data_IF_593015365277
#
_entry.id   IF_593015365277
#
_cell.length_a   1.000
_cell.length_b   1.000
_cell.length_c   1.000
_cell.angle_alpha   90.00
_cell.angle_beta   90.00
_cell.angle_gamma   90.00
#
_symmetry.space_group_name_H-M   'P 1'
#
loop_
_entity.id
_entity.type
_entity.pdbx_description
1 polymer ?
#
# COMPACT_ATOMS: atom_id res chain seq x y z
N UNK A 1 33.62 -38.68 23.73
CA UNK A 1 32.89 -37.96 23.94
C UNK A 1 33.03 -36.63 22.82
N UNK A 2 34.28 -35.80 23.21
CA UNK A 2 33.73 -33.92 22.39
C UNK A 2 33.59 -34.43 20.99
N UNK A 3 33.71 -35.43 20.65
CA UNK A 3 33.29 -35.47 18.86
C UNK A 3 32.48 -35.26 18.84
N UNK A 4 30.78 -35.85 19.50
CA UNK A 4 29.53 -36.17 19.45
C UNK A 4 29.01 -34.44 19.50
N UNK A 5 29.75 -33.54 20.76
CA UNK A 5 29.24 -32.16 21.26
C UNK A 5 29.17 -31.53 19.72
N UNK A 6 30.45 -31.55 19.03
CA UNK A 6 30.66 -30.79 17.90
C UNK A 6 29.74 -31.03 16.39
N UNK A 7 28.87 -32.18 16.52
CA UNK A 7 28.40 -32.25 15.52
C UNK A 7 26.48 -31.90 16.06
N UNK A 8 26.29 -31.81 17.51
CA UNK A 8 24.73 -31.23 17.41
C UNK A 8 25.18 -29.54 17.70
N UNK A 9 26.08 -29.15 18.17
CA UNK A 9 26.68 -27.23 17.92
C UNK A 9 26.72 -26.83 16.24
N UNK A 10 26.83 -28.21 15.36
CA UNK A 10 26.78 -28.03 13.69
C UNK A 10 24.95 -27.97 13.47
N UNK A 11 24.59 -28.55 13.98
CA UNK A 11 23.21 -28.79 13.51
C UNK A 11 22.24 -27.42 14.04
N UNK A 12 22.65 -26.75 15.07
CA UNK A 12 21.68 -25.85 15.62
C UNK A 12 22.39 -24.41 14.97
N UNK A 13 23.22 -24.49 14.11
CA UNK A 13 23.93 -23.09 13.39
C UNK A 13 23.15 -23.25 12.25
N UNK A 14 22.05 -24.25 11.86
CA UNK A 14 21.68 -24.60 10.52
C UNK A 14 20.09 -24.09 10.18
N UNK A 15 19.62 -22.93 10.89
CA UNK A 15 18.42 -22.53 11.03
C UNK A 15 18.24 -21.22 11.19
N UNK A 16 19.33 -20.09 10.96
CA UNK A 16 19.63 -18.93 11.12
C UNK A 16 19.95 -17.98 9.37
N UNK A 17 19.13 -19.03 8.30
CA UNK A 17 19.30 -17.55 6.94
C UNK A 17 17.94 -17.78 6.48
N UNK A 18 16.99 -17.42 6.96
CA UNK A 18 16.28 -16.90 6.31
C UNK A 18 16.93 -15.38 6.18
N UNK A 19 16.78 -14.96 4.80
CA UNK A 19 17.35 -13.84 4.81
C UNK A 19 16.70 -12.83 5.29
N UNK A 20 17.62 -11.59 6.16
CA UNK A 20 16.55 -11.07 6.91
C UNK A 20 16.51 -9.29 5.47
N UNK A 21 15.13 -9.41 4.83
CA UNK A 21 14.79 -7.92 3.97
C UNK A 21 16.03 -6.80 4.52
N UNK A 22 17.12 -6.22 3.79
CA UNK A 22 18.09 -5.55 3.70
C UNK A 22 17.16 -4.18 4.10
N UNK A 23 17.24 -3.80 5.35
CA UNK A 23 16.63 -2.81 5.52
C UNK A 23 17.42 -1.64 5.24
N UNK A 24 18.35 -1.11 4.76
CA UNK A 24 19.31 -0.41 4.19
C UNK A 24 19.39 0.20 3.07
N UNK A 25 19.13 -1.29 1.78
CA UNK A 25 18.73 -0.86 0.67
C UNK A 25 17.04 -0.08 0.30
N UNK A 26 17.31 0.72 -0.78
CA UNK A 26 15.53 1.71 -1.15
C UNK A 26 15.45 0.15 -2.02
N UNK A 27 13.92 0.37 -1.67
CA UNK A 27 13.12 -0.28 -2.80
C UNK A 27 12.36 0.68 -3.10
N UNK A 28 11.72 0.07 -4.67
CA UNK A 28 10.49 1.36 -5.41
C UNK A 28 9.54 0.75 -6.02
N UNK A 29 8.68 1.84 -5.71
CA UNK A 29 6.97 1.65 -6.10
C UNK A 29 6.26 2.36 -7.30
N UNK A 30 6.36 1.84 -8.11
CA UNK A 30 5.79 2.10 -9.67
C UNK A 30 4.23 1.62 -9.24
N UNK A 31 3.12 3.10 -9.72
CA UNK A 31 2.42 2.76 -9.20
C UNK A 31 1.22 3.87 -10.17
N UNK A 32 0.29 3.20 -11.31
CA UNK A 32 -0.65 3.65 -11.43
C UNK A 32 -1.87 3.52 -11.14
N UNK A 33 -2.62 4.77 -10.59
CA UNK A 33 -4.37 5.05 -10.29
C UNK A 33 -4.97 5.70 -11.34
N UNK A 34 -5.97 5.35 -11.53
CA UNK A 34 -7.22 5.40 -12.28
C UNK A 34 -8.42 5.74 -11.49
N UNK A 35 -9.38 6.81 -11.66
CA UNK A 35 -10.63 6.90 -11.20
C UNK A 35 -11.73 7.63 -12.26
N UNK A 36 -12.91 6.84 -12.29
CA UNK A 36 -13.91 7.21 -13.92
C UNK A 36 -15.62 7.49 -13.27
N UNK A 37 -15.70 8.65 -13.17
CA UNK A 37 -17.13 8.39 -13.10
C UNK A 37 -17.89 8.38 -14.28
N UNK A 38 -19.46 7.26 -14.06
CA UNK A 38 -20.24 7.51 -14.76
C UNK A 38 -21.19 9.11 -15.17
N UNK A 39 -20.57 9.57 -16.56
CA UNK A 39 -21.61 10.55 -16.77
C UNK A 39 -23.23 10.68 -16.27
N UNK A 40 -22.95 11.72 -15.36
CA UNK A 40 -24.57 12.04 -14.94
C UNK A 40 -25.43 10.96 -14.06
N UNK A 41 -24.29 10.44 -13.23
CA UNK A 41 -24.37 9.15 -12.06
C UNK A 41 -23.83 9.25 -10.92
N UNK A 42 -24.10 8.66 -9.78
CA UNK A 42 -23.49 8.78 -8.40
C UNK A 42 -22.36 7.74 -8.58
N UNK A 43 -22.48 7.12 -9.62
CA UNK A 43 -21.14 5.68 -9.67
C UNK A 43 -19.95 6.06 -10.75
N UNK A 44 -19.48 4.99 -10.41
CA UNK A 44 -18.06 5.52 -11.19
C UNK A 44 -17.11 3.78 -11.21
N UNK A 45 -15.78 3.75 -11.13
CA UNK A 45 -15.05 2.97 -11.38
C UNK A 45 -13.32 3.58 -10.55
N UNK A 46 -12.89 2.87 -10.33
CA UNK A 46 -11.17 2.90 -9.58
C UNK A 46 -10.58 1.90 -9.03
N UNK A 47 -9.22 2.11 -9.77
CA UNK A 47 -8.54 0.99 -9.70
C UNK A 47 -6.85 1.33 -9.58
N UNK A 48 -6.10 0.46 -9.34
CA UNK A 48 -4.63 0.75 -9.61
C UNK A 48 -3.56 -0.53 -9.78
N UNK A 49 -2.73 -0.29 -10.51
CA UNK A 49 -1.49 -1.28 -11.15
C UNK A 49 -0.34 -0.55 -10.38
N UNK A 50 0.25 -1.64 -9.66
CA UNK A 50 1.39 -1.06 -8.40
C UNK A 50 2.40 -2.48 -8.74
N UNK A 51 3.73 -1.73 -9.41
CA UNK A 51 5.22 -2.89 -9.06
C UNK A 51 5.52 -2.52 -8.56
N UNK A 52 5.75 -2.98 -7.32
CA UNK A 52 6.86 -3.00 -5.97
C UNK A 52 8.06 -3.73 -6.31
N UNK A 53 8.81 -2.74 -5.98
CA UNK A 53 10.74 -3.66 -6.22
C UNK A 53 11.35 -3.59 -4.86
N UNK A 54 11.81 -4.73 -4.32
CA UNK A 54 13.18 -4.99 -3.10
C UNK A 54 13.80 -4.03 -3.02
N UNK A 55 14.28 -3.57 -4.74
CA UNK A 55 15.59 -2.76 -5.20
C UNK A 55 14.89 -1.68 -5.60
N UNK A 56 15.73 -0.65 -6.02
CA UNK A 56 14.96 -0.07 -7.14
C UNK A 56 14.54 -0.41 -8.07
N UNK A 57 15.28 -1.09 -8.86
CA UNK A 57 14.68 -2.46 -9.97
C UNK A 57 15.46 -3.36 -9.50
N UNK A 58 14.55 -4.25 -10.26
CA UNK A 58 14.73 -5.82 -10.32
C UNK A 58 13.87 -6.78 -9.67
N UNK A 59 13.94 -6.51 -8.54
CA UNK A 59 13.55 -8.07 -7.40
C UNK A 59 12.33 -7.81 -7.37
N UNK A 60 11.13 -8.50 -7.93
CA UNK A 60 9.64 -8.14 -7.12
C UNK A 60 9.66 -8.75 -6.18
N UNK A 61 9.33 -7.17 -5.40
CA UNK A 61 8.41 -7.43 -4.06
C UNK A 61 6.72 -7.84 -4.07
N UNK A 62 6.05 -6.76 -4.80
CA UNK A 62 4.70 -6.96 -4.86
C UNK A 62 4.24 -6.43 -6.35
N UNK A 63 3.28 -7.28 -6.91
CA UNK A 63 2.63 -6.84 -7.84
C UNK A 63 1.26 -6.77 -7.80
N UNK A 64 0.46 -5.10 -7.39
CA UNK A 64 -1.14 -5.70 -7.06
C UNK A 64 -1.76 -5.03 -8.45
N UNK A 65 -2.91 -5.85 -8.44
CA UNK A 65 -3.92 -5.32 -9.71
C UNK A 65 -5.11 -5.34 -8.83
N UNK A 66 -5.96 -3.88 -8.85
CA UNK A 66 -7.44 -3.74 -8.01
C UNK A 66 -7.96 -3.05 -9.18
N UNK A 67 -9.22 -3.22 -8.57
CA UNK A 67 -10.44 -2.25 -9.16
C UNK A 67 -11.65 -2.43 -8.71
N UNK A 68 -12.41 -1.10 -8.37
CA UNK A 68 -13.22 -1.50 -7.63
C UNK A 68 -15.02 -0.31 -8.70
N UNK A 69 -15.79 -0.58 -8.09
CA UNK A 69 -17.37 -0.02 -8.40
C UNK A 69 -17.14 0.77 -7.29
N UNK A 70 -17.62 2.44 -7.25
CA UNK A 70 -17.53 3.22 -6.66
C UNK A 70 -19.26 4.03 -6.24
N UNK A 71 -19.28 4.22 -5.43
CA UNK A 71 -20.79 5.05 -5.11
C UNK A 71 -20.38 6.65 -4.43
N UNK A 72 -20.78 7.46 -5.16
CA UNK A 72 -20.76 9.20 -4.24
C UNK A 72 -22.35 9.98 -4.43
N UNK A 73 -22.44 9.44 -2.87
CA UNK A 73 -23.89 10.16 -2.42
C UNK A 73 -23.79 11.95 -2.67
N UNK A 74 -25.27 12.24 -3.39
CA UNK A 74 -25.10 13.81 -3.99
C UNK A 74 -25.19 14.47 -3.14
N UNK A 75 -25.73 14.21 -1.72
CA UNK A 75 -26.08 14.78 -0.68
C UNK A 75 -24.65 14.64 0.59
N UNK A 76 -23.77 13.99 -0.24
CA UNK A 76 -22.58 13.53 1.35
C UNK A 76 -21.41 13.74 0.82
N UNK A 77 -20.79 14.39 1.26
CA UNK A 77 -18.92 14.36 0.96
C UNK A 77 -18.21 13.46 0.94
N UNK A 78 -18.46 11.76 0.75
CA UNK A 78 -18.18 10.84 1.09
C UNK A 78 -18.29 10.26 0.06
N UNK A 79 -17.17 8.84 -0.56
CA UNK A 79 -17.19 7.80 -1.94
C UNK A 79 -16.86 6.66 -1.06
N UNK A 80 -17.92 5.78 -1.68
CA UNK A 80 -17.70 4.31 -0.95
C UNK A 80 -17.13 3.74 -2.16
N UNK A 81 -16.78 2.43 -2.12
CA UNK A 81 -15.91 1.51 -3.56
C UNK A 81 -16.35 -0.07 -2.86
N UNK A 82 -16.68 -0.71 -3.32
CA UNK A 82 -16.39 -2.13 -3.32
C UNK A 82 -15.59 -2.41 -4.41
N UNK A 83 -14.59 -3.31 -3.85
CA UNK A 83 -13.34 -3.98 -5.03
C UNK A 83 -12.47 -5.09 -4.80
N UNK A 84 -12.30 -5.33 -5.46
CA UNK A 84 -11.29 -6.75 -5.66
C UNK A 84 -10.04 -6.32 -6.09
N UNK A 85 -9.00 -6.85 -5.19
CA UNK A 85 -7.23 -6.97 -5.84
C UNK A 85 -6.99 -8.47 -5.77
N UNK A 86 -5.97 -9.01 -6.70
CA UNK A 86 -4.93 -9.68 -7.01
C UNK A 86 -3.70 -9.38 -6.29
N UNK A 87 -2.97 -9.88 -5.67
CA UNK A 87 -1.91 -9.71 -5.10
C UNK A 87 -0.51 -10.56 -5.43
N UNK A 88 0.29 -10.43 -6.36
CA UNK A 88 1.23 -11.22 -5.96
C UNK A 88 2.72 -10.76 -5.36
N UNK A 89 2.99 -11.23 -4.29
CA UNK A 89 3.90 -11.40 -3.82
C UNK A 89 5.46 -12.13 -4.29
N UNK A 90 6.64 -11.50 -4.39
CA UNK A 90 7.80 -12.39 -4.47
C UNK A 90 9.00 -12.08 -3.37
N UNK A 91 9.25 -13.38 -3.14
CA UNK A 91 10.23 -13.67 -1.95
C UNK A 91 11.30 -12.16 -2.45
N UNK A 92 12.03 -12.05 -0.93
CA UNK A 92 13.21 -11.22 -0.91
C UNK A 92 14.53 -12.30 -1.28
N UNK A 93 15.92 -11.84 -1.87
CA UNK A 93 16.89 -12.44 -2.56
C UNK A 93 17.02 -13.58 -3.48
N UNK A 94 17.59 -14.11 -3.43
CA UNK A 94 17.55 -15.17 -4.62
C UNK A 94 16.81 -16.27 -4.88
N UNK A 95 15.96 -16.07 -3.54
CA UNK A 95 14.82 -17.06 -4.08
C UNK A 95 13.64 -15.83 -5.09
N UNK A 96 13.35 -17.06 -6.08
CA UNK A 96 12.43 -16.20 -6.78
C UNK A 96 10.79 -17.09 -6.90
N UNK A 97 10.32 -17.21 -5.94
CA UNK A 97 9.26 -18.08 -5.41
C UNK A 97 8.21 -16.78 -5.37
N UNK A 98 6.97 -16.88 -5.70
CA UNK A 98 6.28 -16.13 -5.64
C UNK A 98 4.85 -16.64 -4.65
N UNK A 99 4.12 -16.02 -4.06
CA UNK A 99 2.46 -16.30 -3.38
C UNK A 99 1.78 -15.20 -3.68
N UNK A 100 0.80 -16.19 -3.68
CA UNK A 100 -1.02 -15.14 -4.33
C UNK A 100 -1.52 -15.02 -3.11
N UNK A 101 -2.31 -13.55 -3.30
CA UNK A 101 -3.56 -12.84 -2.79
C UNK A 101 -4.53 -12.47 -3.01
N UNK A 102 -5.75 -12.78 -2.92
CA UNK A 102 -6.99 -12.18 -3.53
C UNK A 102 -7.42 -11.50 -2.33
N UNK A 103 -8.04 -10.38 -2.67
CA UNK A 103 -8.97 -9.17 -1.70
C UNK A 103 -10.24 -8.90 -2.12
N UNK A 104 -10.90 -8.90 -1.29
CA UNK A 104 -12.39 -8.09 -1.46
C UNK A 104 -12.36 -7.11 -0.64
N UNK A 105 -12.45 -5.68 -0.79
CA UNK A 105 -12.27 -5.11 0.22
C UNK A 105 -13.61 -3.16 -0.59
N UNK A 106 -13.97 -3.34 1.40
CA UNK A 106 -14.97 -2.18 1.02
C UNK A 106 -13.85 -0.89 1.30
N UNK A 107 -14.30 0.09 0.74
CA UNK A 107 -13.39 1.38 1.10
C UNK A 107 -14.71 2.75 0.98
N UNK A 108 -14.41 3.82 2.45
CA UNK A 108 -15.19 4.79 2.40
C UNK A 108 -13.49 5.87 2.10
N UNK A 109 -13.57 7.27 1.65
CA UNK A 109 -13.38 8.53 1.41
C UNK A 109 -14.32 9.66 1.48
N UNK A 110 -13.58 10.48 2.56
CA UNK A 110 -13.75 11.75 3.10
C UNK A 110 -12.78 12.58 3.11
N UNK A 111 -13.07 13.35 2.04
CA UNK A 111 -11.99 14.65 1.34
C UNK A 111 -12.34 15.73 2.69
N UNK A 112 -11.65 16.53 2.49
CA UNK A 112 -11.80 17.63 3.50
C UNK A 112 -11.07 18.72 3.06
N UNK A 113 -11.36 19.68 3.27
CA UNK A 113 -10.58 21.33 2.59
C UNK A 113 -10.31 22.16 4.30
N UNK A 114 -9.30 22.47 4.03
CA UNK A 114 -8.93 23.56 5.47
C UNK A 114 -8.34 24.54 4.97
N UNK A 115 -9.18 25.85 5.33
CA UNK A 115 -8.71 26.80 4.54
C UNK A 115 -7.91 26.66 2.93
N UNK A 116 -7.59 27.62 2.38
CA UNK A 116 -7.01 27.84 1.16
C UNK A 116 -6.20 26.36 0.49
N UNK A 117 -4.73 26.16 1.09
CA UNK A 117 -4.34 25.25 0.86
C UNK A 117 -4.20 23.57 1.10
N UNK A 118 -4.63 23.37 2.33
CA UNK A 118 -4.73 22.40 2.53
C UNK A 118 -6.09 20.98 2.05
N UNK A 119 -5.61 20.22 1.32
CA UNK A 119 -6.04 19.21 1.07
C UNK A 119 -6.37 17.73 1.63
N UNK A 120 -6.88 17.67 2.60
CA UNK A 120 -7.01 15.96 3.81
C UNK A 120 -8.23 15.03 2.50
N UNK A 121 -7.85 14.18 2.96
CA UNK A 121 -8.70 13.05 2.64
C UNK A 121 -8.30 11.64 3.63
N UNK A 122 -9.50 11.36 4.51
CA UNK A 122 -9.38 10.46 4.84
C UNK A 122 -10.13 9.09 4.45
N UNK A 123 -9.21 8.16 4.71
CA UNK A 123 -9.94 6.69 3.87
C UNK A 123 -9.94 5.68 5.07
N UNK A 124 -11.05 5.14 5.04
CA UNK A 124 -11.18 3.94 6.00
C UNK A 124 -11.70 2.59 4.98
N UNK A 125 -10.86 1.25 5.14
CA UNK A 125 -10.71 0.06 4.58
C UNK A 125 -10.95 -0.91 4.84
N UNK A 126 -11.21 -1.40 5.04
CA UNK A 126 -12.00 -3.07 5.47
C UNK A 126 -11.42 -3.85 4.25
N UNK A 127 -10.81 -4.77 4.91
CA UNK A 127 -10.12 -6.17 3.43
C UNK A 127 -10.54 -7.34 4.13
N UNK A 128 -10.75 -8.45 3.21
CA UNK A 128 -11.43 -9.50 3.37
C UNK A 128 -10.43 -10.64 2.05
N UNK A 129 -9.13 -10.89 3.01
CA UNK A 129 -7.74 -11.72 2.31
C UNK A 129 -7.94 -13.16 2.67
N UNK A 130 -7.45 -13.55 1.45
CA UNK A 130 -7.50 -15.04 1.14
C UNK A 130 -5.90 -15.34 0.38
N UNK A 131 -5.11 -15.74 1.52
CA UNK A 131 -3.93 -15.48 1.36
C UNK A 131 -3.39 -17.10 1.14
N UNK A 132 -2.39 -17.70 -0.16
CA UNK A 132 -2.20 -18.87 -0.30
C UNK A 132 -1.83 -19.10 0.44
N UNK A 133 -2.23 -20.99 1.26
CA UNK A 133 -1.69 -21.70 2.10
C UNK A 133 -1.95 -20.88 3.53
N UNK A 134 -2.87 -19.68 4.01
CA UNK A 134 -3.68 -19.73 5.05
C UNK A 134 -4.95 -19.63 4.93
N UNK A 135 -5.49 -19.44 6.46
CA UNK A 135 -6.88 -19.25 6.77
C UNK A 135 -7.46 -17.85 6.11
N UNK A 136 -8.72 -17.71 6.17
CA UNK A 136 -8.89 -16.70 5.90
C UNK A 136 -8.81 -15.67 6.77
N UNK A 137 -8.41 -14.39 6.46
CA UNK A 137 -8.19 -13.60 7.29
C UNK A 137 -8.41 -12.16 6.79
N UNK A 138 -9.07 -10.90 7.51
CA UNK A 138 -9.39 -9.49 7.46
C UNK A 138 -8.29 -8.86 8.23
N UNK A 139 -8.52 -7.39 7.55
CA UNK A 139 -7.69 -6.25 7.82
C UNK A 139 -7.93 -5.10 7.54
N UNK A 140 -8.31 -4.13 8.69
CA UNK A 140 -8.38 -2.66 8.61
C UNK A 140 -7.61 -2.00 8.95
N UNK A 141 -7.76 -0.76 7.97
CA UNK A 141 -7.13 0.45 7.12
C UNK A 141 -7.04 1.74 7.51
N UNK A 142 -6.58 2.72 8.29
CA UNK A 142 -7.06 3.80 8.18
C UNK A 142 -5.62 4.88 7.70
N UNK A 143 -6.09 5.23 6.76
CA UNK A 143 -4.71 6.41 6.05
C UNK A 143 -5.39 7.55 6.12
N UNK A 144 -4.69 9.05 6.06
CA UNK A 144 -4.73 10.19 6.09
C UNK A 144 -3.94 10.58 5.07
N UNK A 145 -4.54 11.12 4.17
CA UNK A 145 -3.66 12.29 3.35
C UNK A 145 -4.16 13.63 3.28
N UNK A 146 -2.97 14.19 2.71
CA UNK A 146 -2.27 15.31 3.00
C UNK A 146 -1.57 16.33 1.88
N UNK A 147 -2.38 17.02 1.13
CA UNK A 147 -1.97 17.49 -0.42
C UNK A 147 -2.33 19.39 0.22
N UNK A 148 -0.54 19.62 -0.01
CA UNK A 148 -0.92 21.37 0.71
C UNK A 148 0.11 22.08 -0.65
N UNK A 149 -1.41 22.87 -1.11
CA UNK A 149 -0.60 23.25 -2.30
C UNK A 149 -0.06 24.64 -2.49
N UNK A 150 1.20 24.75 -3.16
CA UNK A 150 2.24 25.38 -3.01
C UNK A 150 2.07 27.07 -3.85
N UNK A 151 1.92 26.86 -4.88
CA UNK A 151 1.37 27.95 -5.48
C UNK A 151 -0.10 28.40 -6.30
N UNK A 152 -0.83 27.80 -5.52
CA UNK A 152 -2.37 27.43 -6.23
C UNK A 152 -3.23 27.41 -4.76
N UNK A 153 -4.26 28.35 -4.96
CA UNK A 153 -5.50 27.88 -3.57
C UNK A 153 -6.02 26.69 -3.64
N UNK A 154 -6.03 26.00 -5.19
CA UNK A 154 -6.67 24.91 -5.78
C UNK A 154 -5.50 24.01 -5.89
N UNK A 155 -5.93 21.98 -6.08
CA UNK A 155 -5.43 21.59 -6.70
C UNK A 155 -5.86 21.05 -8.17
N UNK A 156 -5.88 21.87 -9.27
CA UNK A 156 -5.87 22.08 -10.44
C UNK A 156 -4.25 22.58 -11.52
N UNK A 157 -4.71 21.89 -12.81
CA UNK A 157 -4.02 22.45 -13.75
C UNK A 157 -2.16 23.50 -13.72
N UNK A 158 -0.89 22.82 -13.85
CA UNK A 158 0.11 23.70 -12.80
C UNK A 158 0.03 23.73 -11.33
N UNK A 159 -0.47 23.22 -10.64
CA UNK A 159 -0.55 23.38 -9.39
C UNK A 159 0.73 22.11 -8.76
N UNK A 160 1.62 22.58 -8.24
CA UNK A 160 2.58 22.26 -7.52
C UNK A 160 2.41 21.60 -5.88
N UNK A 161 2.53 20.79 -5.27
CA UNK A 161 1.88 20.39 -4.17
C UNK A 161 2.82 19.81 -3.54
N UNK A 162 2.95 19.52 -2.08
CA UNK A 162 3.65 18.69 -0.97
C UNK A 162 2.10 17.90 -0.96
N UNK A 163 2.49 16.83 -1.22
CA UNK A 163 2.02 15.01 -0.92
C UNK A 163 2.18 14.20 0.42
N UNK A 164 1.46 14.15 1.36
CA UNK A 164 1.89 13.49 2.67
C UNK A 164 1.05 12.47 2.83
N UNK A 165 1.12 10.98 3.52
CA UNK A 165 0.46 10.32 3.90
C UNK A 165 0.49 9.90 5.27
N UNK A 166 -0.33 9.26 6.21
CA UNK A 166 0.03 8.20 7.07
C UNK A 166 -0.89 7.13 7.05
N UNK A 167 -0.39 5.89 7.00
CA UNK A 167 -1.63 4.84 6.80
C UNK A 167 -1.25 3.92 8.14
N UNK A 168 -1.71 3.48 9.12
CA UNK A 168 -2.06 1.96 9.57
C UNK A 168 -3.01 1.17 9.36
N UNK A 169 -2.35 -0.05 9.34
CA UNK A 169 -2.85 -1.30 9.34
C UNK A 169 -2.96 -2.12 10.39
N UNK A 170 -4.14 -2.85 10.53
CA UNK A 170 -4.70 -3.82 11.52
C UNK A 170 -5.01 -4.86 11.64
N UNK A 171 -4.88 -6.24 11.48
CA UNK A 171 -5.06 -7.44 11.47
C UNK A 171 -5.96 -7.35 12.37
N UNK A 172 -7.09 -8.31 11.78
CA UNK A 172 -8.65 -8.77 12.53
C UNK A 172 -8.24 -10.01 13.44
N UNK A 173 -7.27 -10.99 13.20
CA UNK A 173 -7.33 -11.83 13.80
C UNK A 173 -5.45 -12.37 13.49
N UNK A 174 -5.20 -12.57 15.00
CA UNK A 174 -3.90 -13.42 14.98
C UNK A 174 -3.31 -14.59 14.54
N UNK A 175 -4.29 -15.78 14.28
CA UNK A 175 -4.35 -16.80 14.14
C UNK A 175 -4.53 -16.81 12.27
N UNK A 176 -3.28 -17.05 11.27
CA UNK A 176 -3.80 -17.46 10.18
C UNK A 176 -3.23 -18.74 9.65
N UNK A 177 -3.56 -20.17 10.46
CA UNK A 177 -3.97 -20.85 9.66
C UNK A 177 -2.39 -21.73 9.92
N UNK A 178 -2.90 -23.33 10.48
CA UNK A 178 -1.45 -24.37 10.28
C UNK A 178 0.23 -23.91 11.39
N UNK A 179 -1.12 -23.54 12.66
CA UNK A 179 -0.45 -22.75 14.22
C UNK A 179 0.45 -21.73 13.57
N UNK A 180 0.19 -21.09 12.44
CA UNK A 180 1.14 -19.61 12.47
C UNK A 180 0.18 -18.25 13.32
N UNK A 181 1.06 -17.74 13.11
CA UNK A 181 -0.35 -15.84 14.03
C UNK A 181 1.01 -14.60 13.19
N UNK A 182 0.25 -14.02 13.02
CA UNK A 182 0.40 -13.09 12.97
C UNK A 182 0.18 -11.64 14.05
N UNK A 183 1.03 -10.80 14.24
CA UNK A 183 0.56 -9.40 15.15
C UNK A 183 -0.55 -8.68 14.75
N UNK A 184 -1.38 -7.79 15.39
CA UNK A 184 -2.69 -7.29 15.18
C UNK A 184 -2.05 -5.87 14.54
N UNK A 185 -1.08 -5.14 15.39
CA UNK A 185 -0.14 -4.60 14.38
C UNK A 185 0.39 -4.63 13.17
N UNK A 186 -0.21 -5.09 11.86
CA UNK A 186 0.42 -5.07 10.59
C UNK A 186 1.71 -3.95 10.02
N UNK A 187 1.04 -2.94 9.74
CA UNK A 187 2.47 -1.97 10.13
C UNK A 187 1.87 -0.43 9.80
N UNK A 188 2.89 0.38 9.84
CA UNK A 188 2.58 1.60 9.37
C UNK A 188 3.31 2.39 8.49
N UNK A 189 2.61 2.82 7.68
CA UNK A 189 3.53 3.54 6.15
C UNK A 189 3.63 5.44 6.40
N UNK A 190 4.53 6.13 6.46
CA UNK A 190 4.81 7.65 6.40
C UNK A 190 5.43 7.97 5.41
N UNK A 191 4.52 8.54 4.20
CA UNK A 191 5.19 9.36 3.00
C UNK A 191 5.36 10.48 2.93
N UNK A 192 6.31 11.12 2.57
CA UNK A 192 6.46 13.08 2.12
C UNK A 192 6.79 12.54 0.41
N UNK A 193 6.39 13.35 0.05
CA UNK A 193 6.69 13.96 -1.82
C UNK A 193 6.19 14.97 -2.11
N UNK A 194 6.32 14.84 -3.37
CA UNK A 194 6.29 16.00 -4.11
C UNK A 194 5.07 15.78 -5.35
N UNK A 195 3.69 16.29 -5.36
CA UNK A 195 3.41 16.46 -6.32
C UNK A 195 3.28 17.37 -7.48
N UNK A 196 2.63 17.32 -8.66
CA UNK A 196 2.50 18.12 -9.83
C UNK A 196 1.39 17.79 -10.80
N UNK A 197 0.44 18.64 -11.19
CA UNK A 197 -1.11 18.70 -11.87
C UNK A 197 -0.87 19.11 -13.65
N UNK A 198 0.11 18.31 -14.52
CA UNK A 198 0.07 18.92 -15.84
C UNK A 198 -0.63 19.49 -16.40
N UNK A 199 -2.55 18.58 -16.21
CA UNK A 199 -3.47 18.61 -16.68
C UNK A 199 -4.45 18.59 -15.53
N UNK A 200 -5.64 18.93 -15.33
CA UNK A 200 -6.70 19.08 -14.73
C UNK A 200 -7.41 17.32 -14.53
N UNK A 201 -6.92 16.09 -15.35
CA UNK A 201 -7.08 14.93 -15.18
C UNK A 201 -6.07 14.09 -15.03
N UNK A 202 -4.64 14.61 -15.19
CA UNK A 202 -3.21 13.57 -14.47
C UNK A 202 -2.89 14.31 -13.39
N UNK A 203 -2.03 13.44 -12.58
CA UNK A 203 -1.39 14.06 -11.41
C UNK A 203 -0.03 13.43 -10.66
N UNK A 204 0.76 14.07 -11.00
CA UNK A 204 2.42 12.73 -10.78
C UNK A 204 2.67 13.13 -9.04
N UNK A 205 2.96 12.47 -8.90
CA UNK A 205 3.96 12.48 -7.21
C UNK A 205 5.49 11.65 -7.56
N UNK A 206 6.25 12.07 -6.79
CA UNK A 206 7.51 11.71 -6.68
C UNK A 206 7.91 11.73 -5.20
N UNK A 207 7.78 10.74 -4.06
CA UNK A 207 8.20 11.08 -2.71
C UNK A 207 9.14 9.54 -1.87
N UNK A 208 9.52 9.65 -0.86
CA UNK A 208 9.81 8.45 -0.15
C UNK A 208 8.71 8.38 0.92
N UNK A 209 8.65 6.60 1.08
CA UNK A 209 7.31 6.26 1.85
C UNK A 209 8.67 5.40 2.94
N UNK A 210 8.64 5.75 4.52
CA UNK A 210 8.99 4.98 5.15
C UNK A 210 7.66 3.71 5.50
N UNK A 211 8.01 2.76 5.61
CA UNK A 211 6.94 1.69 6.11
C UNK A 211 8.06 0.93 7.57
N UNK A 212 7.53 0.65 8.38
CA UNK A 212 7.31 -0.08 9.92
C UNK A 212 6.99 -1.05 9.79
N UNK A 213 7.02 -2.14 10.33
CA UNK A 213 6.39 -3.24 10.90
C UNK A 213 7.12 -3.73 12.26
N UNK A 214 6.35 -4.68 12.81
CA UNK A 214 7.34 -4.58 14.49
C UNK A 214 8.53 -5.65 13.95
N UNK A 215 9.20 -6.19 12.96
CA UNK A 215 10.20 -6.55 12.75
C UNK A 215 10.97 -6.15 12.03
N UNK A 216 10.71 -4.77 10.91
CA UNK A 216 11.72 -4.48 9.95
C UNK A 216 11.09 -3.19 10.20
N UNK A 217 11.80 -2.20 9.37
CA UNK A 217 11.58 -0.40 8.94
C UNK A 217 12.17 -1.05 7.36
N UNK A 218 11.42 0.26 6.35
CA UNK A 218 12.13 -0.19 4.92
C UNK A 218 11.80 1.41 4.35
N UNK A 219 12.49 1.83 3.75
CA UNK A 219 12.71 3.09 2.91
C UNK A 219 12.12 2.76 1.68
N UNK A 220 10.71 3.53 0.83
CA UNK A 220 10.24 2.90 -0.53
C UNK A 220 10.60 4.29 -1.31
N UNK A 221 11.19 4.29 -2.33
CA UNK A 221 11.02 5.36 -3.72
C UNK A 221 9.71 4.76 -4.46
N UNK A 222 8.63 6.13 -4.26
CA UNK A 222 6.91 5.90 -4.44
C UNK A 222 7.20 7.07 -6.13
N UNK A 223 6.95 6.63 -6.90
CA UNK A 223 6.39 7.34 -8.21
C UNK A 223 4.92 6.82 -8.72
N UNK A 224 4.63 7.49 -8.26
CA UNK A 224 2.57 7.26 -8.98
C UNK A 224 2.03 8.33 -9.62
N UNK A 225 1.17 8.02 -11.12
CA UNK A 225 0.26 8.50 -11.94
C UNK A 225 -1.02 8.21 -11.18
N UNK A 226 -1.64 9.40 -11.21
CA UNK A 226 -2.93 9.86 -10.71
C UNK A 226 -4.01 10.10 -12.34
N UNK A 227 -4.36 9.27 -12.35
CA UNK A 227 -5.26 9.48 -13.72
C UNK A 227 -6.93 9.73 -13.39
N UNK A 228 -7.67 10.79 -13.76
CA UNK A 228 -9.23 11.33 -13.86
C UNK A 228 -9.78 11.01 -15.42
N UNK A 229 -10.80 10.21 -15.28
CA UNK A 229 -11.67 10.07 -16.80
C UNK A 229 -12.63 10.70 -16.82
#
# INVERSE_FOLDING_TARGET
MIRRISFVIALLLSNVLMGQVDQDKLGAWYMYFFNATIKETSWGFQGDVQYRNWNIAGDLEQLLIRGGLTYKPKKANIKFTLGYGDVTSGAYGSDKSTSRESRIYQEALFPIKIGQYFHLTNRFRYEQRFVESQDFRTRYRYNLFMNVSLNSKELKKNTLYLAIYNEIFVNGQRNIGSGNTVEIFDRNRLYLGVGFIPVDKLRIQLGIMNQVTNGSKKNQLQISLHHKF
#
